data_IF_014980696635
#
_entry.id   IF_014980696635
#
_cell.length_a   1.000
_cell.length_b   1.000
_cell.length_c   1.000
_cell.angle_alpha   90.00
_cell.angle_beta   90.00
_cell.angle_gamma   90.00
#
_symmetry.space_group_name_H-M   'P 1'
#
loop_
_entity.id
_entity.type
_entity.pdbx_description
1 polymer ?
#
# COMPACT_ATOMS: atom_id res chain seq x y z
N UNK A 1 0.47 35.53 18.98
CA UNK A 1 0.57 33.90 18.45
C UNK A 1 0.41 33.15 20.03
N UNK A 2 0.04 32.08 19.17
CA UNK A 2 -0.75 31.13 20.62
C UNK A 2 0.67 30.07 20.64
N UNK A 3 0.61 29.53 21.83
CA UNK A 3 1.56 28.13 21.71
C UNK A 3 1.36 26.85 20.91
N UNK A 4 -0.23 26.89 20.80
CA UNK A 4 -1.01 25.84 19.32
C UNK A 4 -0.21 26.11 18.24
N UNK A 5 -0.65 27.60 17.53
CA UNK A 5 -0.02 27.53 16.79
C UNK A 5 1.25 28.12 16.50
N UNK A 6 2.51 28.14 17.34
CA UNK A 6 4.13 28.20 17.43
C UNK A 6 3.68 26.22 16.71
N UNK A 7 3.52 25.25 17.25
CA UNK A 7 3.44 24.24 17.44
C UNK A 7 3.51 23.46 15.65
N UNK A 8 1.82 24.28 15.13
CA UNK A 8 1.73 24.49 13.65
C UNK A 8 2.97 24.68 13.13
N UNK A 9 3.22 25.87 13.04
CA UNK A 9 4.27 26.58 12.26
C UNK A 9 5.65 26.48 12.56
N UNK A 10 6.26 25.85 13.24
CA UNK A 10 7.59 25.57 14.11
C UNK A 10 8.57 24.78 13.19
N UNK A 11 7.97 23.68 11.92
CA UNK A 11 8.62 23.12 11.44
C UNK A 11 8.75 24.20 10.03
N UNK A 12 7.70 24.51 9.71
CA UNK A 12 7.97 25.50 8.50
C UNK A 12 8.92 27.07 8.64
N UNK A 13 9.11 26.71 9.99
CA UNK A 13 10.15 28.01 10.05
C UNK A 13 11.44 27.35 10.12
N UNK A 14 11.55 26.25 10.19
CA UNK A 14 12.87 25.29 10.80
C UNK A 14 13.30 25.44 8.92
N UNK A 15 12.50 25.45 7.82
CA UNK A 15 13.05 25.07 6.67
C UNK A 15 12.77 26.87 5.97
N UNK A 16 12.25 27.38 6.63
CA UNK A 16 12.13 28.64 5.94
C UNK A 16 11.25 28.91 4.97
N UNK A 17 9.70 28.23 5.38
CA UNK A 17 8.74 28.03 4.04
C UNK A 17 7.93 29.06 4.79
N UNK A 18 8.09 29.43 5.97
CA UNK A 18 7.40 30.89 6.66
C UNK A 18 7.11 31.85 5.67
N UNK A 19 5.81 32.77 5.51
CA UNK A 19 5.83 33.68 5.07
C UNK A 19 6.48 35.05 6.26
N UNK A 20 6.87 36.15 5.67
CA UNK A 20 7.35 37.28 6.65
C UNK A 20 6.93 37.49 7.63
N UNK A 21 5.20 37.78 7.53
CA UNK A 21 4.72 38.42 8.68
C UNK A 21 4.82 37.00 9.96
N UNK A 22 4.07 35.83 9.50
CA UNK A 22 4.13 34.61 10.18
C UNK A 22 5.47 34.19 11.24
N UNK A 23 6.92 34.88 10.37
CA UNK A 23 7.58 34.36 10.67
C UNK A 23 8.03 35.46 11.83
N UNK A 24 7.80 37.12 11.82
CA UNK A 24 7.97 37.97 12.61
C UNK A 24 6.86 37.85 14.01
N UNK A 25 5.72 37.26 13.32
CA UNK A 25 5.08 36.80 14.99
C UNK A 25 5.41 35.72 15.93
N UNK A 26 6.02 34.47 15.26
CA UNK A 26 6.89 33.28 15.43
C UNK A 26 8.16 33.88 16.08
N UNK A 27 8.80 34.43 16.31
CA UNK A 27 9.83 35.23 16.73
C UNK A 27 9.56 36.04 17.93
N UNK A 28 8.73 36.90 17.79
CA UNK A 28 8.07 37.86 18.83
C UNK A 28 7.34 36.90 19.80
N UNK A 29 6.56 35.88 19.63
CA UNK A 29 6.45 35.33 20.61
C UNK A 29 7.40 34.03 21.30
N UNK A 30 8.52 33.35 20.41
CA UNK A 30 9.29 32.86 20.79
C UNK A 30 10.60 34.11 22.22
N UNK A 31 10.81 35.17 21.59
CA UNK A 31 11.34 36.35 22.60
C UNK A 31 10.46 36.16 23.93
N UNK A 32 9.11 36.50 23.74
CA UNK A 32 8.35 36.14 24.80
C UNK A 32 8.13 35.03 25.77
N UNK A 33 8.14 33.90 25.03
CA UNK A 33 7.75 32.59 26.13
C UNK A 33 8.29 31.94 26.04
N UNK A 34 9.07 31.53 27.06
CA UNK A 34 10.72 30.68 27.26
C UNK A 34 10.39 29.37 26.91
N UNK A 35 9.41 28.32 27.28
CA UNK A 35 8.64 27.37 26.70
C UNK A 35 8.99 27.33 25.37
N UNK A 36 8.71 27.83 24.47
CA UNK A 36 8.82 27.67 22.93
C UNK A 36 10.16 28.13 22.84
N UNK A 37 10.63 29.27 23.14
CA UNK A 37 12.44 29.26 22.79
C UNK A 37 12.83 28.04 23.09
N UNK A 38 12.76 27.39 24.70
CA UNK A 38 13.72 26.08 24.48
C UNK A 38 13.35 24.77 23.63
N UNK A 39 12.35 24.99 23.06
CA UNK A 39 11.68 23.73 22.03
C UNK A 39 11.84 24.06 20.29
N UNK A 40 12.00 25.40 20.15
CA UNK A 40 12.89 26.09 18.85
C UNK A 40 14.36 25.67 18.84
N UNK A 41 14.73 26.40 20.25
CA UNK A 41 16.35 26.08 20.17
C UNK A 41 16.97 24.49 19.96
N UNK A 42 16.07 23.77 20.87
CA UNK A 42 16.27 22.21 20.68
C UNK A 42 16.34 22.12 19.26
N UNK A 43 15.02 22.00 18.30
CA UNK A 43 14.99 21.67 17.15
C UNK A 43 16.34 22.39 16.35
N UNK A 44 16.61 23.57 16.40
CA UNK A 44 17.25 24.24 15.70
C UNK A 44 18.75 23.67 15.60
N UNK A 45 18.92 23.36 16.85
CA UNK A 45 20.34 22.45 17.55
C UNK A 45 20.66 20.68 16.66
N UNK A 46 19.13 19.99 16.63
CA UNK A 46 19.13 18.84 15.92
C UNK A 46 19.00 18.94 14.43
N UNK A 47 18.38 20.02 14.09
CA UNK A 47 18.68 20.53 12.63
C UNK A 47 20.36 20.70 12.14
N UNK A 48 21.07 21.78 13.39
CA UNK A 48 22.36 21.90 13.13
C UNK A 48 23.42 20.55 13.11
N UNK A 49 23.10 19.73 14.15
CA UNK A 49 23.27 18.31 14.07
C UNK A 49 23.40 17.31 12.97
N UNK A 50 22.05 17.57 12.62
CA UNK A 50 21.59 16.82 11.24
C UNK A 50 22.09 17.18 10.14
N UNK A 51 23.05 18.28 9.62
CA UNK A 51 24.04 18.94 8.45
C UNK A 51 25.12 17.71 8.35
N UNK A 52 24.76 16.31 7.86
CA UNK A 52 25.69 15.36 7.02
C UNK A 52 26.31 16.49 6.32
N UNK A 53 27.73 15.66 6.61
CA UNK A 53 28.93 16.73 6.17
C UNK A 53 28.35 15.70 4.39
N UNK A 54 28.23 17.11 3.16
CA UNK A 54 28.21 16.50 1.70
C UNK A 54 29.34 15.76 0.97
N UNK A 55 29.60 14.73 1.42
CA UNK A 55 30.62 13.76 0.74
C UNK A 55 30.27 13.74 -0.55
N UNK A 56 30.97 13.65 -1.69
CA UNK A 56 30.96 13.52 -3.07
C UNK A 56 31.09 12.23 -3.38
N UNK A 57 30.30 11.88 -3.88
CA UNK A 57 29.57 10.59 -4.34
C UNK A 57 30.78 9.94 -5.14
N UNK A 58 31.62 8.78 -5.59
CA UNK A 58 32.43 8.13 -6.02
C UNK A 58 31.26 8.71 -7.80
N UNK A 59 33.04 9.24 -9.01
CA UNK A 59 32.30 9.67 -9.81
C UNK A 59 31.63 8.00 -10.72
N UNK A 60 31.85 6.83 -10.30
CA UNK A 60 31.15 5.26 -10.50
C UNK A 60 29.94 5.03 -9.87
N UNK A 61 29.58 5.40 -9.04
CA UNK A 61 28.31 5.61 -8.30
C UNK A 61 27.25 5.16 -8.54
N UNK A 62 26.98 6.41 -9.93
CA UNK A 62 25.46 6.09 -10.47
C UNK A 62 25.87 4.81 -11.61
N UNK A 63 27.13 4.66 -12.14
CA UNK A 63 27.27 3.33 -12.89
C UNK A 63 27.07 1.84 -12.12
N UNK A 64 27.52 1.99 -10.91
CA UNK A 64 27.45 1.08 -10.13
C UNK A 64 25.69 0.60 -9.91
N UNK A 65 24.96 1.66 -9.41
CA UNK A 65 24.00 1.61 -9.11
C UNK A 65 23.12 1.37 -10.48
N UNK A 66 23.11 1.36 -11.61
CA UNK A 66 22.38 1.32 -12.87
C UNK A 66 22.84 -0.14 -13.00
N UNK A 67 24.30 -0.56 -13.17
CA UNK A 67 24.30 -2.08 -13.50
C UNK A 67 23.81 -3.41 -11.98
N UNK A 68 23.84 -2.56 -10.91
CA UNK A 68 23.46 -3.47 -9.97
C UNK A 68 21.93 -3.78 -10.23
N UNK A 69 21.14 -2.72 -10.49
CA UNK A 69 19.88 -2.42 -10.55
C UNK A 69 19.37 -3.53 -12.06
N UNK A 70 20.10 -3.30 -12.87
CA UNK A 70 20.05 -4.10 -14.20
C UNK A 70 19.92 -5.94 -14.00
N UNK A 71 21.54 -6.05 -12.84
CA UNK A 71 21.52 -7.33 -12.23
C UNK A 71 20.39 -7.76 -11.76
N UNK A 72 20.07 -7.28 -10.65
CA UNK A 72 18.53 -7.22 -9.62
C UNK A 72 17.22 -7.25 -10.61
N UNK A 73 17.12 -6.63 -11.54
CA UNK A 73 15.92 -6.80 -12.69
C UNK A 73 16.22 -8.21 -13.70
N UNK A 74 17.57 -8.90 -14.13
CA UNK A 74 17.43 -10.01 -14.66
C UNK A 74 17.00 -11.35 -13.64
N UNK A 75 17.63 -10.99 -12.33
CA UNK A 75 17.30 -12.09 -11.39
C UNK A 75 15.86 -11.87 -10.87
N UNK A 76 15.12 -11.01 -11.06
CA UNK A 76 13.58 -11.00 -10.73
C UNK A 76 12.90 -12.10 -11.25
N UNK A 77 12.09 -12.88 -10.16
CA UNK A 77 11.03 -13.58 -10.57
C UNK A 77 10.18 -13.09 -11.45
N UNK A 78 9.83 -13.96 -12.57
CA UNK A 78 8.86 -13.62 -13.15
C UNK A 78 7.66 -12.85 -12.91
N UNK A 79 7.24 -13.55 -11.73
CA UNK A 79 5.80 -12.74 -11.27
C UNK A 79 5.87 -11.43 -10.57
N UNK A 80 6.94 -11.35 -10.03
CA UNK A 80 7.34 -9.87 -9.79
C UNK A 80 6.93 -8.90 -10.81
N UNK A 81 7.67 -9.39 -11.71
CA UNK A 81 8.05 -8.63 -13.53
C UNK A 81 6.65 -8.48 -14.11
N UNK A 82 5.79 -9.29 -14.18
CA UNK A 82 4.15 -9.15 -14.66
C UNK A 82 3.24 -8.32 -13.83
N UNK A 83 3.45 -8.52 -12.18
CA UNK A 83 3.39 -7.42 -11.05
C UNK A 83 3.41 -6.00 -11.50
N UNK A 84 4.63 -5.86 -11.50
CA UNK A 84 5.22 -4.18 -12.43
C UNK A 84 4.67 -3.71 -13.45
N UNK A 85 4.04 -4.82 -14.47
CA UNK A 85 3.89 -4.78 -15.87
C UNK A 85 2.51 -4.38 -15.38
N UNK A 86 1.79 -5.16 -14.68
CA UNK A 86 -0.08 -4.71 -14.93
C UNK A 86 0.00 -3.03 -13.86
N UNK A 87 1.37 -2.94 -12.50
CA UNK A 87 1.08 -1.56 -11.92
C UNK A 87 1.48 -0.49 -12.71
N UNK A 88 2.11 -0.85 -13.74
CA UNK A 88 3.34 0.15 -15.01
C UNK A 88 1.01 0.60 -15.54
N UNK A 89 1.07 -0.90 -16.19
CA UNK A 89 -0.37 -0.85 -17.16
C UNK A 89 -1.42 0.32 -16.19
N UNK A 90 -1.86 0.06 -14.98
CA UNK A 90 -2.49 0.51 -13.84
C UNK A 90 -2.20 1.99 -13.70
N UNK A 91 -1.01 2.82 -13.61
CA UNK A 91 -0.94 4.16 -13.97
C UNK A 91 -0.95 4.42 -15.06
N UNK A 92 -0.57 3.93 -16.01
CA UNK A 92 -1.33 4.45 -17.48
C UNK A 92 -2.57 4.38 -17.80
N UNK A 93 -3.62 3.49 -17.00
CA UNK A 93 -5.33 3.55 -17.26
C UNK A 93 -6.09 4.45 -16.66
N UNK A 94 -4.80 5.23 -15.35
CA UNK A 94 -5.80 6.54 -14.67
C UNK A 94 -5.81 7.46 -15.07
N UNK A 95 -4.83 7.90 -16.27
CA UNK A 95 -4.87 9.00 -17.45
C UNK A 95 -6.36 8.95 -17.89
N UNK A 96 -7.39 10.30 -17.56
CA UNK A 96 -8.45 10.05 -17.86
C UNK A 96 -8.55 10.46 -19.62
N UNK A 97 -7.71 10.40 -20.22
CA UNK A 97 -7.35 10.65 -21.55
C UNK A 97 -7.24 9.12 -22.16
N UNK A 98 -6.63 8.36 -21.62
CA UNK A 98 -6.62 7.02 -22.03
C UNK A 98 -8.06 6.01 -21.65
N UNK A 99 -8.59 6.29 -20.58
CA UNK A 99 -10.02 6.02 -19.87
C UNK A 99 -10.99 6.03 -21.32
N UNK A 100 -10.91 7.32 -21.49
CA UNK A 100 -11.48 7.40 -22.78
C UNK A 100 -11.42 7.07 -24.03
N UNK A 101 -10.32 6.72 -24.59
CA UNK A 101 -9.78 5.94 -25.65
C UNK A 101 -9.97 4.14 -25.68
N UNK A 102 -10.13 4.04 -24.18
CA UNK A 102 -10.21 2.50 -23.92
C UNK A 102 -12.16 2.69 -24.04
N UNK A 103 -12.71 3.08 -23.97
CA UNK A 103 -13.95 3.21 -23.72
C UNK A 103 -14.77 3.21 -25.27
N UNK A 104 -14.15 4.49 -25.80
CA UNK A 104 -13.97 4.44 -27.05
C UNK A 104 -13.99 3.22 -28.11
N UNK A 105 -12.74 2.28 -27.77
CA UNK A 105 -12.15 1.26 -28.36
C UNK A 105 -13.01 -0.10 -28.17
N UNK A 106 -13.78 -0.13 -27.09
CA UNK A 106 -14.52 -0.91 -26.45
C UNK A 106 -15.84 -0.78 -27.19
N UNK A 107 -16.25 0.44 -27.75
CA UNK A 107 -17.61 0.56 -27.76
C UNK A 107 -17.90 0.44 -29.11
N UNK A 108 -16.86 0.64 -29.51
CA UNK A 108 -15.87 0.34 -31.73
C UNK A 108 -16.26 -1.16 -31.30
N UNK A 109 -15.37 -1.85 -30.65
CA UNK A 109 -15.31 -3.55 -30.81
C UNK A 109 -16.48 -4.01 -30.13
N UNK A 110 -17.22 -3.94 -29.36
CA UNK A 110 -18.55 -4.35 -29.17
C UNK A 110 -19.22 -4.24 -30.46
N UNK A 111 -19.41 -2.84 -30.87
CA UNK A 111 -20.38 -3.07 -32.44
C UNK A 111 -19.83 -3.29 -33.37
N UNK A 112 -18.81 -3.68 -33.61
CA UNK A 112 -17.96 -4.54 -34.54
C UNK A 112 -18.23 -6.27 -34.50
N UNK A 113 -18.10 -6.57 -33.18
CA UNK A 113 -18.43 -8.08 -32.66
C UNK A 113 -20.03 -7.95 -33.13
N UNK A 114 -21.18 -7.56 -32.90
CA UNK A 114 -22.22 -7.30 -32.60
C UNK A 114 -22.41 -7.69 -34.40
N UNK A 115 -21.72 -7.13 -34.98
CA UNK A 115 -21.75 -7.14 -36.87
C UNK A 115 -21.08 -8.21 -37.44
N UNK A 116 -20.33 -8.76 -36.79
CA UNK A 116 -20.03 -9.94 -37.00
C UNK A 116 -20.28 -11.43 -36.79
N UNK A 117 -21.67 -11.23 -35.61
CA UNK A 117 -22.71 -12.11 -35.22
C UNK A 117 -23.67 -12.56 -36.54
N UNK A 118 -23.54 -13.35 -37.08
CA UNK A 118 -24.16 -13.79 -38.33
C UNK A 118 -25.36 -13.59 -38.18
N UNK A 119 -26.70 -12.30 -39.33
CA UNK A 119 -27.66 -11.94 -39.26
C UNK A 119 -28.59 -13.27 -39.09
N UNK A 120 -29.14 -14.01 -38.50
CA UNK A 120 -29.58 -15.49 -38.88
C UNK A 120 -29.59 -16.07 -37.05
N UNK A 121 -29.08 -15.57 -36.11
CA UNK A 121 -29.11 -16.53 -35.02
C UNK A 121 -30.62 -15.76 -33.85
N UNK A 122 -30.46 -14.14 -34.49
CA UNK A 122 -31.81 -13.02 -33.22
C UNK A 122 -32.86 -14.02 -34.69
N UNK A 123 -33.83 -14.08 -33.95
CA UNK A 123 -35.46 -14.65 -34.96
C UNK A 123 -35.96 -13.38 -35.39
N UNK A 124 -36.77 -13.41 -36.68
CA UNK A 124 -37.13 -11.88 -36.67
C UNK A 124 -38.22 -11.47 -35.75
N UNK A 125 -37.58 -10.51 -34.93
CA UNK A 125 -38.47 -9.90 -34.16
C UNK A 125 -39.30 -8.56 -35.11
N UNK A 126 -40.84 -9.23 -35.19
CA UNK A 126 -41.36 -8.63 -35.59
C UNK A 126 -42.26 -8.02 -34.87
N UNK A 127 -42.18 -6.08 -34.67
CA UNK A 127 -42.94 -5.14 -34.04
C UNK A 127 -44.16 -4.94 -34.52
N UNK A 128 -45.34 -5.54 -33.99
CA UNK A 128 -46.63 -5.06 -34.90
C UNK A 128 -47.06 -3.74 -33.87
N UNK A 129 -47.83 -3.23 -35.12
CA UNK A 129 -47.65 -1.88 -35.07
C UNK A 129 -48.96 -0.82 -33.97
N UNK A 130 -49.10 -1.59 -32.87
CA UNK A 130 -49.60 -1.68 -31.78
C UNK A 130 -49.38 -1.71 -30.93
N UNK A 131 -47.73 -1.35 -30.36
CA UNK A 131 -46.59 -1.07 -29.11
C UNK A 131 -47.42 -1.75 -28.28
N UNK A 132 -47.53 -3.48 -28.32
CA UNK A 132 -47.14 -4.47 -27.31
C UNK A 132 -46.86 -5.39 -28.04
N UNK A 133 -45.55 -5.36 -27.06
CA UNK A 133 -44.87 -7.07 -27.35
C UNK A 133 -45.62 -8.21 -27.81
N UNK A 134 -46.15 -8.36 -28.76
CA UNK A 134 -46.67 -9.90 -28.59
C UNK A 134 -45.94 -10.75 -27.81
N UNK A 135 -46.48 -11.31 -26.53
CA UNK A 135 -45.81 -12.53 -26.01
C UNK A 135 -45.91 -13.51 -27.64
N UNK A 136 -44.67 -13.89 -27.50
CA UNK A 136 -44.40 -15.34 -27.95
C UNK A 136 -45.21 -16.66 -27.04
N UNK A 137 -45.84 -17.09 -28.26
CA UNK A 137 -46.74 -18.14 -27.68
C UNK A 137 -45.51 -19.17 -27.77
N UNK A 138 -45.10 -19.60 -26.34
CA UNK A 138 -44.56 -20.82 -26.20
C UNK A 138 -45.21 -21.84 -26.73
N UNK A 139 -45.52 -22.87 -27.46
CA UNK A 139 -45.89 -23.81 -27.83
C UNK A 139 -45.20 -25.20 -27.06
N UNK A 140 -44.97 -24.95 -25.61
CA UNK A 140 -44.17 -25.97 -25.05
C UNK A 140 -46.03 -26.75 -25.01
N UNK A 141 -46.15 -27.96 -25.63
CA UNK A 141 -47.19 -28.71 -25.34
C UNK A 141 -46.04 -30.19 -24.88
N UNK A 142 -46.27 -29.98 -23.03
CA UNK A 142 -46.65 -31.34 -22.65
C UNK A 142 -46.71 -31.61 -21.55
N UNK A 143 -47.84 -31.47 -20.73
CA UNK A 143 -48.64 -32.17 -19.78
C UNK A 143 -47.64 -32.48 -18.19
N UNK A 144 -48.66 -31.92 -17.13
CA UNK A 144 -48.64 -32.57 -15.79
C UNK A 144 -48.06 -32.05 -14.46
N UNK A 145 -49.40 -31.28 -13.95
CA UNK A 145 -49.54 -31.60 -12.48
C UNK A 145 -49.16 -30.34 -11.93
N UNK A 146 -50.15 -29.97 -10.49
CA UNK A 146 -50.79 -28.96 -9.91
C UNK A 146 -49.67 -28.86 -8.49
N UNK A 147 -49.32 -27.84 -7.95
CA UNK A 147 -48.99 -27.80 -6.65
C UNK A 147 -49.01 -26.12 -6.08
N UNK A 148 -49.66 -25.81 -5.27
CA UNK A 148 -50.39 -24.55 -4.65
C UNK A 148 -49.27 -23.14 -4.12
N UNK A 149 -49.84 -22.47 -4.34
CA UNK A 149 -49.55 -21.25 -3.50
C UNK A 149 -48.03 -20.82 -2.65
N UNK A 150 -47.25 -19.67 -2.83
CA UNK A 150 -47.78 -18.47 -1.99
C UNK A 150 -47.07 -17.05 -2.35
N UNK A 151 -48.22 -16.18 -2.03
CA UNK A 151 -48.37 -14.89 -1.77
C UNK A 151 -47.32 -13.99 -1.81
N UNK A 152 -46.97 -12.68 -2.10
CA UNK A 152 -46.16 -11.42 -1.48
C UNK A 152 -45.20 -10.76 -2.80
N UNK A 153 -45.14 -9.97 -3.30
CA UNK A 153 -45.43 -8.63 -3.65
C UNK A 153 -44.33 -7.62 -3.51
N UNK A 154 -44.47 -6.54 -4.34
CA UNK A 154 -43.47 -5.65 -4.43
C UNK A 154 -43.10 -4.71 -5.27
N UNK A 155 -43.95 -3.61 -6.10
CA UNK A 155 -43.58 -3.00 -7.55
C UNK A 155 -42.61 -2.42 -6.99
N UNK A 156 -42.10 -1.80 -8.38
CA UNK A 156 -41.45 -0.30 -7.76
C UNK A 156 -41.97 0.75 -9.34
N UNK A 157 -43.14 1.84 -8.76
CA UNK A 157 -43.64 2.81 -9.51
C UNK A 157 -42.67 4.12 -8.93
N UNK A 158 -42.61 4.75 -10.24
CA UNK A 158 -42.25 5.96 -9.80
C UNK A 158 -40.82 6.55 -10.40
N UNK A 159 -40.62 7.31 -11.18
CA UNK A 159 -41.44 8.79 -11.25
C UNK A 159 -40.77 9.47 -12.35
N UNK A 160 -41.44 10.18 -13.14
CA UNK A 160 -41.31 10.89 -14.42
C UNK A 160 -41.05 12.22 -13.91
N UNK A 161 -39.94 12.74 -13.74
CA UNK A 161 -40.02 14.53 -12.96
C UNK A 161 -39.51 15.40 -15.01
N UNK A 162 -39.69 15.92 -15.47
CA UNK A 162 -38.81 16.65 -16.57
C UNK A 162 -38.61 18.02 -15.83
N UNK A 163 -37.56 18.48 -16.43
CA UNK A 163 -36.94 19.78 -15.89
C UNK A 163 -36.30 20.67 -17.29
N UNK A 164 -36.84 21.67 -17.32
CA UNK A 164 -36.67 22.83 -18.31
C UNK A 164 -35.27 23.23 -18.40
N UNK A 165 -34.80 23.56 -19.46
CA UNK A 165 -33.91 24.45 -20.17
C UNK A 165 -33.29 25.57 -18.49
N UNK A 166 -31.85 25.58 -18.69
CA UNK A 166 -31.29 27.06 -17.87
C UNK A 166 -30.27 27.33 -18.96
N UNK A 167 -29.78 28.49 -19.97
CA UNK A 167 -28.90 29.26 -20.58
C UNK A 167 -27.84 29.24 -19.53
N UNK A 168 -26.63 29.40 -19.98
CA UNK A 168 -26.07 31.08 -19.18
C UNK A 168 -24.43 30.78 -18.10
N UNK A 169 -23.81 31.15 -18.64
CA UNK A 169 -22.58 31.62 -17.69
C UNK A 169 -21.30 30.89 -17.00
N UNK A 170 -20.15 31.12 -17.91
CA UNK A 170 -18.89 30.48 -17.72
C UNK A 170 -19.02 31.71 -16.55
N UNK A 171 -18.19 30.21 -15.22
CA UNK A 171 -17.10 30.26 -13.93
C UNK A 171 -16.12 29.83 -13.96
N UNK A 172 -15.09 29.67 -13.60
CA UNK A 172 -13.53 29.64 -13.02
C UNK A 172 -13.73 28.37 -12.19
N UNK A 173 -12.94 27.96 -12.19
CA UNK A 173 -12.68 26.48 -11.53
C UNK A 173 -12.75 26.77 -9.94
N UNK A 174 -13.67 25.98 -9.32
CA UNK A 174 -13.17 25.71 -7.26
C UNK A 174 -11.78 25.20 -7.11
N UNK A 175 -11.47 26.44 -6.13
CA UNK A 175 -10.27 25.53 -5.38
C UNK A 175 -10.30 24.34 -4.59
N UNK A 176 -9.33 23.73 -4.42
CA UNK A 176 -8.93 22.14 -3.80
C UNK A 176 -9.94 22.45 -2.50
N UNK A 177 -10.09 21.29 -2.41
CA UNK A 177 -10.46 20.69 -0.67
C UNK A 177 -9.77 20.18 0.02
N UNK A 178 -9.03 21.03 1.10
CA UNK A 178 -8.31 20.42 1.88
C UNK A 178 -8.68 19.17 2.81
N UNK A 179 -8.11 17.96 3.01
CA UNK A 179 -8.90 16.96 4.31
C UNK A 179 -8.64 17.46 5.62
N UNK A 180 -10.17 17.50 6.34
CA UNK A 180 -10.11 17.71 7.49
C UNK A 180 -10.17 16.40 8.19
N UNK A 181 -9.34 16.55 9.53
CA UNK A 181 -9.75 15.61 10.48
C UNK A 181 -8.77 14.23 11.00
N UNK A 182 -8.08 14.16 11.26
CA UNK A 182 -7.59 12.98 12.15
C UNK A 182 -7.30 13.22 14.06
N UNK A 183 -8.71 12.49 14.44
CA UNK A 183 -8.95 13.02 16.15
C UNK A 183 -7.58 12.25 16.33
N UNK A 184 -6.71 13.22 17.29
CA UNK A 184 -6.11 12.51 18.09
C UNK A 184 -6.65 12.00 19.82
N UNK A 185 -6.22 11.37 20.32
CA UNK A 185 -7.07 10.70 21.65
C UNK A 185 -5.51 10.78 22.59
N UNK A 186 -6.10 11.48 23.42
CA UNK A 186 -5.84 11.30 24.61
C UNK A 186 -4.22 11.11 25.28
N UNK A 187 -3.58 12.89 25.73
CA UNK A 187 -2.31 12.33 26.91
C UNK A 187 -3.02 11.94 28.48
N UNK A 188 -2.71 11.54 29.28
CA UNK A 188 -2.69 11.98 30.76
C UNK A 188 -1.17 12.65 31.03
N UNK A 189 -1.79 14.18 31.32
CA UNK A 189 -0.64 14.89 31.66
C UNK A 189 -0.03 14.41 33.61
N UNK A 190 1.18 14.80 33.61
CA UNK A 190 2.24 14.89 34.82
C UNK A 190 1.90 15.30 36.24
N UNK A 191 2.11 14.21 37.48
CA UNK A 191 2.90 14.99 38.38
C UNK A 191 3.44 14.22 39.28
N UNK A 192 4.48 14.81 39.34
CA UNK A 192 5.41 14.85 40.58
C UNK A 192 6.26 13.09 40.82
N UNK A 193 7.55 13.32 40.38
CA UNK A 193 8.61 12.43 41.67
C UNK A 193 10.12 13.11 41.28
N UNK A 194 10.87 13.72 41.45
CA UNK A 194 12.18 14.49 41.15
C UNK A 194 12.96 13.53 42.47
N UNK A 195 12.76 12.09 42.18
CA UNK A 195 14.52 12.02 43.77
C UNK A 195 14.81 10.39 43.16
N UNK A 196 16.13 10.53 42.73
CA UNK A 196 16.59 8.75 42.55
C UNK A 196 17.17 8.23 41.43
N UNK A 197 17.83 9.41 40.79
CA UNK A 197 18.73 8.56 39.28
C UNK A 197 19.92 7.97 39.68
N UNK A 198 19.54 6.68 40.24
CA UNK A 198 20.98 5.72 41.17
C UNK A 198 20.41 4.22 40.51
N UNK A 199 19.92 3.61 39.32
CA UNK A 199 20.52 2.54 38.63
C UNK A 199 19.33 2.62 37.25
N UNK A 200 20.10 2.74 36.43
CA UNK A 200 20.17 2.61 35.29
C UNK A 200 19.72 0.91 34.83
N UNK A 201 18.87 0.22 35.25
CA UNK A 201 18.26 -1.30 34.78
C UNK A 201 18.69 -0.97 32.95
N UNK A 202 19.52 -1.47 32.44
CA UNK A 202 19.61 -1.64 31.03
C UNK A 202 18.41 -2.22 30.70
N UNK A 203 17.72 -1.51 29.86
CA UNK A 203 16.52 -1.90 29.39
C UNK A 203 16.95 -3.15 28.26
N UNK A 204 15.90 -4.47 28.08
CA UNK A 204 16.66 -5.10 27.66
C UNK A 204 16.63 -5.18 26.33
N UNK A 205 18.00 -5.20 25.91
CA UNK A 205 18.38 -4.75 24.77
C UNK A 205 17.38 -5.95 23.37
N UNK A 206 16.49 -5.26 22.72
CA UNK A 206 15.02 -6.18 22.27
C UNK A 206 16.72 -6.85 20.80
N UNK A 207 16.79 -8.03 20.88
CA UNK A 207 17.25 -8.91 19.89
C UNK A 207 16.86 -8.57 18.67
N UNK A 208 17.28 -7.99 17.71
CA UNK A 208 17.05 -7.82 16.15
C UNK A 208 16.97 -8.75 15.31
N UNK A 209 15.81 -9.13 14.53
CA UNK A 209 15.86 -10.74 13.83
C UNK A 209 17.00 -10.69 12.47
N UNK A 210 17.88 -9.30 12.56
CA UNK A 210 18.90 -9.84 11.64
C UNK A 210 20.25 -10.45 12.50
N UNK A 211 20.33 -9.72 13.92
CA UNK A 211 21.19 -10.15 14.92
C UNK A 211 20.47 -11.96 15.26
N UNK A 212 19.37 -11.93 15.42
CA UNK A 212 19.38 -13.98 15.34
C UNK A 212 19.59 -15.27 14.14
N UNK A 213 19.63 -14.17 12.86
CA UNK A 213 20.00 -14.67 11.39
C UNK A 213 21.62 -15.19 11.63
N UNK A 214 22.02 -13.91 11.71
CA UNK A 214 23.70 -13.91 11.79
C UNK A 214 24.44 -14.92 13.14
N UNK A 215 23.06 -15.08 14.00
CA UNK A 215 24.00 -16.12 14.83
C UNK A 215 23.53 -17.59 14.70
N UNK A 216 22.11 -17.77 13.80
CA UNK A 216 21.71 -18.98 12.86
C UNK A 216 22.74 -19.52 11.94
N UNK A 217 23.29 -18.35 10.97
CA UNK A 217 24.20 -18.91 9.92
C UNK A 217 25.60 -19.07 10.73
N UNK A 218 26.56 -18.54 11.57
CA UNK A 218 27.77 -19.26 12.22
C UNK A 218 27.70 -19.98 13.40
N UNK A 219 26.50 -20.06 13.97
CA UNK A 219 26.42 -20.83 15.16
C UNK A 219 25.11 -22.23 15.11
N UNK A 220 24.65 -21.98 14.35
CA UNK A 220 23.55 -23.33 13.92
C UNK A 220 22.07 -23.10 14.38
N UNK A 221 21.30 -23.92 14.15
CA UNK A 221 19.85 -23.91 14.89
C UNK A 221 19.87 -23.62 16.68
N UNK A 222 20.56 -23.99 16.89
CA UNK A 222 20.92 -24.95 18.80
C UNK A 222 20.84 -23.44 19.52
N UNK A 223 21.83 -22.54 18.85
CA UNK A 223 22.29 -21.35 19.39
C UNK A 223 21.58 -20.38 19.05
N UNK A 224 20.95 -20.24 17.99
CA UNK A 224 19.59 -19.24 17.41
C UNK A 224 17.99 -19.29 18.23
N UNK A 225 17.83 -20.55 18.82
CA UNK A 225 16.33 -20.48 18.79
C UNK A 225 16.06 -20.03 20.20
N UNK A 226 17.00 -19.67 20.80
CA UNK A 226 16.57 -18.55 22.03
C UNK A 226 16.07 -17.40 21.53
N UNK A 227 17.26 -16.65 20.79
CA UNK A 227 16.38 -15.63 19.95
C UNK A 227 15.88 -15.32 19.18
N UNK A 228 15.17 -16.23 18.30
CA UNK A 228 14.30 -16.32 17.25
C UNK A 228 12.56 -16.56 18.15
N UNK A 229 13.23 -17.52 19.38
CA UNK A 229 11.37 -17.11 20.13
C UNK A 229 11.28 -15.83 20.81
N UNK A 230 12.31 -15.55 21.49
CA UNK A 230 12.61 -13.89 22.21
C UNK A 230 11.42 -12.67 20.78
N UNK A 231 11.68 -12.89 19.77
CA UNK A 231 11.21 -12.14 18.57
C UNK A 231 9.98 -12.68 18.35
N UNK A 232 9.71 -13.99 18.34
CA UNK A 232 8.33 -14.82 17.85
C UNK A 232 7.15 -14.17 18.70
N UNK A 233 8.02 -14.04 19.80
CA UNK A 233 6.92 -13.67 21.13
C UNK A 233 6.43 -12.14 21.22
N UNK A 234 6.80 -11.40 20.30
CA UNK A 234 6.99 -9.93 20.70
C UNK A 234 5.15 -9.95 19.78
N UNK A 235 4.80 -8.60 20.14
CA UNK A 235 3.68 -7.73 19.30
C UNK A 235 3.40 -8.58 17.45
N UNK A 236 2.86 -8.28 17.19
CA UNK A 236 2.13 -8.82 15.40
C UNK A 236 2.78 -8.09 14.90
N UNK A 237 4.00 -8.41 14.24
CA UNK A 237 5.25 -7.81 13.13
C UNK A 237 5.17 -9.09 12.48
N UNK A 238 6.04 -8.81 11.22
CA UNK A 238 6.74 -9.51 9.97
C UNK A 238 7.55 -10.09 10.47
N UNK A 239 8.70 -9.12 11.36
CA UNK A 239 9.56 -9.89 12.45
C UNK A 239 9.37 -11.13 12.97
N UNK A 240 8.08 -11.34 13.50
CA UNK A 240 7.93 -11.84 14.52
C UNK A 240 7.02 -13.84 13.62
N UNK A 241 6.35 -13.19 12.60
CA UNK A 241 6.12 -14.24 11.89
C UNK A 241 6.89 -14.37 11.11
N UNK A 242 8.35 -14.52 10.65
CA UNK A 242 9.71 -14.79 10.08
C UNK A 242 10.47 -15.23 11.01
N UNK A 243 10.39 -15.22 12.22
CA UNK A 243 11.15 -15.54 13.20
C UNK A 243 10.23 -17.14 13.24
N UNK A 244 9.09 -17.51 13.46
CA UNK A 244 8.07 -18.35 13.35
C UNK A 244 8.56 -19.46 12.82
N UNK A 245 8.77 -18.91 11.33
CA UNK A 245 9.01 -19.78 10.32
C UNK A 245 10.35 -20.11 10.43
N UNK A 246 11.75 -19.87 10.59
CA UNK A 246 12.61 -20.28 11.00
C UNK A 246 12.71 -21.31 12.28
N UNK A 247 11.89 -20.80 13.16
CA UNK A 247 11.75 -22.04 14.17
C UNK A 247 11.39 -23.15 13.64
N UNK A 248 10.21 -23.34 12.98
CA UNK A 248 9.62 -24.74 12.05
C UNK A 248 10.89 -25.01 11.33
N UNK A 249 11.69 -24.62 10.23
CA UNK A 249 12.67 -24.97 9.76
C UNK A 249 13.87 -25.67 10.85
N UNK A 250 13.93 -25.04 11.82
CA UNK A 250 14.59 -25.58 12.80
C UNK A 250 15.03 -27.02 13.54
N UNK A 251 12.89 -27.25 13.61
CA UNK A 251 12.57 -28.14 13.99
C UNK A 251 12.22 -29.09 13.52
N UNK A 252 12.52 -29.12 12.08
CA UNK A 252 11.97 -30.03 11.10
C UNK A 252 13.49 -30.90 11.20
N UNK A 253 13.68 -32.15 11.88
CA UNK A 253 14.91 -33.00 11.53
C UNK A 253 15.74 -32.79 10.51
N UNK A 254 16.61 -32.69 10.00
CA UNK A 254 17.64 -32.66 8.87
C UNK A 254 17.41 -34.41 8.25
N UNK A 255 16.17 -34.13 7.83
CA UNK A 255 16.04 -35.54 7.03
C UNK A 255 16.87 -35.88 6.22
N UNK A 256 17.66 -37.11 7.07
CA UNK A 256 19.47 -37.54 6.90
C UNK A 256 19.57 -36.72 4.87
N UNK A 257 20.35 -35.94 5.41
CA UNK A 257 21.14 -35.99 3.91
C UNK A 257 21.84 -37.46 3.98
N UNK A 258 21.27 -38.51 3.14
CA UNK A 258 22.15 -39.56 2.95
C UNK A 258 23.00 -39.48 2.47
N UNK A 259 24.35 -39.24 3.07
CA UNK A 259 25.46 -38.98 2.22
C UNK A 259 26.07 -39.54 1.33
N UNK A 260 25.84 -38.96 0.31
CA UNK A 260 25.97 -39.59 -1.54
C UNK A 260 27.44 -40.75 -0.82
N UNK A 261 27.13 -41.91 -1.26
CA UNK A 261 28.29 -42.86 -1.24
C UNK A 261 29.54 -41.90 -2.05
N UNK A 262 30.51 -42.69 -1.15
CA UNK A 262 32.05 -42.18 -1.71
C UNK A 262 32.06 -42.85 -2.84
N UNK A 263 31.85 -42.27 -4.18
CA UNK A 263 32.19 -43.29 -4.90
C UNK A 263 33.89 -44.24 -4.96
N UNK A 264 33.79 -44.99 -4.59
CA UNK A 264 34.73 -45.58 -4.95
C UNK A 264 35.65 -45.93 -6.62
N UNK A 265 36.61 -45.08 -6.30
CA UNK A 265 37.10 -44.44 -7.83
C UNK A 265 38.41 -46.09 -7.51
N UNK A 266 37.73 -46.93 -8.81
CA UNK A 266 38.64 -48.03 -9.32
C UNK A 266 39.64 -47.25 -9.68
N UNK A 267 40.79 -47.68 -9.15
CA UNK A 267 41.86 -47.69 -9.35
C UNK A 267 42.30 -48.75 -10.01
N UNK A 268 42.12 -48.71 -11.64
CA UNK A 268 42.48 -49.75 -12.67
C UNK A 268 43.76 -49.29 -13.44
N UNK A 269 45.31 -49.69 -12.71
CA UNK A 269 46.30 -49.35 -13.44
C UNK A 269 46.26 -50.66 -14.95
N UNK A 270 46.76 -50.34 -15.55
CA UNK A 270 47.90 -51.15 -16.36
C UNK A 270 48.30 -50.35 -17.79
N UNK A 271 49.41 -50.08 -17.94
CA UNK A 271 50.67 -50.64 -18.63
C UNK A 271 50.73 -50.30 -19.90
#
# INVERSE_FOLDING_TARGET
MDCEKFDEHVIDALYGELDELTAAALRRHVESCSRCAAIFSNLKSAREGSTLPLEEPPDDLEEKILAAERAAQRSAPWHKKAMRAAAWAGSHAMRPQLAMAALFMFVIGSSLLLLRAKPGTFGPTSVSERGTPAAEERSDTTVAAPREQQVRGGGPGGDKGGRAESKEAAAAPPPAAAPEGMKADSEPSPAATATAYASAGAAPQTATLSEAIDTLNKEGCDAALPKLRQIADGAESQDADDARKRIEACARPAAKAVPAAPATGTSSGQR
#
